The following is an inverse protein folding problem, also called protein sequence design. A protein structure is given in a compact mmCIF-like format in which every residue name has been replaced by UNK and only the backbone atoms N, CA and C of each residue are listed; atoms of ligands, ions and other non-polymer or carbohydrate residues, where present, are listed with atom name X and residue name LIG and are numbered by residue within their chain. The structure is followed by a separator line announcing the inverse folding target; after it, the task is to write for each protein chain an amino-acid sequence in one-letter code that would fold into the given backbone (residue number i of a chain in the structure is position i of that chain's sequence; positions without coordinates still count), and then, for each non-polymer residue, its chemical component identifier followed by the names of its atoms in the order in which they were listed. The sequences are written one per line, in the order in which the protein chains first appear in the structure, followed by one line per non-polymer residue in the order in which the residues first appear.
data_IF_957822770286
#
_entry.id   IF_957822770286
#
_cell.length_a   1.000
_cell.length_b   1.000
_cell.length_c   1.000
_cell.angle_alpha   90.00
_cell.angle_beta   90.00
_cell.angle_gamma   90.00
#
_symmetry.space_group_name_H-M   'P 1'
#
loop_
_entity.id
_entity.type
_entity.pdbx_description
1 polymer ?
#
# COMPACT_ATOMS: atom_id res chain seq x y z
N UNK A 1 -10.24 2.59 19.20
CA UNK A 1 -8.82 2.30 18.71
C UNK A 1 -9.66 1.45 17.19
N UNK A 2 -8.87 2.20 16.41
CA UNK A 2 -8.59 1.82 14.98
C UNK A 2 -8.60 0.46 14.80
N UNK A 3 -9.72 -0.58 13.80
CA UNK A 3 -9.70 -2.01 13.31
C UNK A 3 -8.46 -1.92 12.31
N UNK A 4 -7.43 -2.60 11.95
CA UNK A 4 -6.96 -3.23 10.96
C UNK A 4 -6.78 -4.49 10.31
N UNK A 5 -7.17 -4.96 8.83
CA UNK A 5 -6.89 -6.28 7.98
C UNK A 5 -5.21 -7.00 8.40
N UNK A 6 -4.11 -5.47 8.64
CA UNK A 6 -2.72 -6.50 9.22
C UNK A 6 -2.92 -7.38 10.45
N UNK A 7 -3.87 -6.87 11.35
CA UNK A 7 -4.31 -7.88 12.66
C UNK A 7 -5.07 -8.86 11.99
N UNK A 8 -5.54 -9.10 11.24
CA UNK A 8 -6.24 -10.22 11.02
C UNK A 8 -5.36 -11.14 10.08
N UNK A 9 -4.41 -10.79 9.60
CA UNK A 9 -3.06 -11.33 9.04
C UNK A 9 -2.74 -12.09 10.00
N UNK A 10 -1.63 -11.05 10.85
CA UNK A 10 -1.37 -11.94 12.28
C UNK A 10 -1.86 -12.86 12.69
N UNK A 11 -3.15 -13.06 12.93
CA UNK A 11 -3.81 -14.12 13.62
C UNK A 11 -4.03 -15.43 12.65
N UNK A 12 -4.06 -15.08 11.56
CA UNK A 12 -3.86 -16.27 10.52
C UNK A 12 -2.48 -17.00 10.17
N UNK A 13 -1.40 -16.03 10.43
CA UNK A 13 0.34 -16.04 10.22
C UNK A 13 -0.16 -17.18 11.54
N UNK A 14 -0.33 -16.62 12.66
CA UNK A 14 0.15 -17.61 14.25
C UNK A 14 -0.31 -18.87 13.96
N UNK A 15 -2.02 -19.10 13.40
CA UNK A 15 -2.50 -20.42 12.96
C UNK A 15 -1.81 -21.26 12.00
N UNK A 16 -0.69 -20.82 11.44
CA UNK A 16 -0.76 -21.37 10.06
C UNK A 16 0.77 -22.95 10.27
N UNK A 17 0.71 -23.63 10.07
CA UNK A 17 2.08 -24.66 9.75
C UNK A 17 2.67 -24.78 9.28
N UNK A 18 3.87 -24.93 9.69
CA UNK A 18 5.39 -24.45 9.21
C UNK A 18 5.47 -23.43 9.03
N UNK A 19 5.13 -22.05 10.02
CA UNK A 19 5.41 -20.87 10.59
C UNK A 19 6.56 -20.39 9.77
N UNK A 20 6.85 -19.39 8.95
CA UNK A 20 8.04 -18.83 8.76
C UNK A 20 7.86 -17.72 10.02
N UNK A 21 9.08 -16.66 10.06
CA UNK A 21 9.15 -15.42 10.34
C UNK A 21 7.91 -14.47 9.66
N UNK A 22 7.77 -13.53 10.44
CA UNK A 22 6.88 -12.73 9.42
C UNK A 22 7.52 -11.31 9.91
N UNK A 23 7.93 -10.73 8.20
CA UNK A 23 8.80 -9.62 8.43
C UNK A 23 7.64 -8.60 7.52
N UNK A 24 6.87 -7.68 8.61
CA UNK A 24 6.53 -6.48 8.58
C UNK A 24 6.74 -5.02 7.82
N UNK A 25 6.59 -4.90 6.69
CA UNK A 25 7.20 -3.95 5.33
C UNK A 25 6.30 -2.74 5.30
N UNK A 26 6.72 -1.33 5.28
CA UNK A 26 5.71 -0.18 4.68
C UNK A 26 6.53 1.18 5.01
N UNK A 27 5.92 2.46 5.08
CA UNK A 27 6.17 3.68 4.98
C UNK A 27 6.04 3.99 6.91
N UNK A 28 6.91 4.97 7.20
CA UNK A 28 6.91 5.36 8.49
C UNK A 28 5.09 5.73 8.99
N UNK A 29 5.12 5.29 9.90
CA UNK A 29 3.54 6.30 10.78
C UNK A 29 2.37 5.53 10.23
N UNK A 30 2.30 4.24 9.65
CA UNK A 30 1.73 3.55 9.22
C UNK A 30 0.91 2.39 10.32
N UNK A 31 1.61 2.48 11.94
CA UNK A 31 0.90 1.67 13.04
C UNK A 31 1.82 0.33 12.67
N UNK A 32 3.23 -0.20 12.24
CA UNK A 32 3.43 -1.18 12.34
C UNK A 32 3.76 -1.82 14.09
N UNK A 33 4.38 -1.17 14.16
CA UNK A 33 4.53 -1.62 15.75
C UNK A 33 3.97 -1.76 16.26
N UNK A 34 2.72 -0.95 16.61
CA UNK A 34 1.90 -0.79 17.17
C UNK A 34 0.77 -1.65 17.33
N UNK A 35 0.52 -2.47 15.86
CA UNK A 35 -0.05 -3.13 15.56
C UNK A 35 0.78 -5.10 16.13
N UNK A 36 1.84 -5.13 15.80
CA UNK A 36 2.76 -5.85 16.17
C UNK A 36 2.54 -5.83 18.09
N UNK A 37 2.79 -5.06 18.40
CA UNK A 37 2.51 -4.79 20.16
C UNK A 37 1.11 -5.21 20.92
N UNK A 38 -0.21 -5.19 20.04
CA UNK A 38 -1.13 -5.00 20.37
C UNK A 38 -1.36 -6.75 20.35
N UNK A 39 -1.39 -7.29 18.85
CA UNK A 39 -1.11 -8.89 18.36
C UNK A 39 -0.91 -9.46 19.90
N UNK A 40 0.75 -8.76 20.70
CA UNK A 40 1.20 -9.66 20.77
C UNK A 40 0.65 -9.55 22.74
N UNK A 41 0.22 -8.95 22.74
CA UNK A 41 -0.70 -8.68 24.20
C UNK A 41 -1.45 -9.46 24.22
N UNK A 42 -2.62 -10.08 23.54
CA UNK A 42 -3.44 -10.30 22.85
C UNK A 42 -3.56 -11.95 22.90
N UNK A 43 -2.07 -12.00 22.00
CA UNK A 43 -2.16 -13.90 21.58
C UNK A 43 -0.76 -14.29 22.37
N UNK A 44 -0.39 -13.98 23.05
CA UNK A 44 1.38 -14.62 23.55
C UNK A 44 1.26 -14.04 25.12
N UNK A 45 1.34 -15.18 25.96
CA UNK A 45 1.96 -15.01 27.25
C UNK A 45 3.19 -14.64 27.86
N UNK A 46 4.13 -14.19 26.73
CA UNK A 46 5.56 -14.21 26.52
C UNK A 46 5.57 -13.36 25.58
N UNK A 47 6.02 -11.92 25.85
CA UNK A 47 6.91 -10.99 24.61
C UNK A 47 7.88 -9.98 24.70
N UNK A 48 9.06 -10.28 23.58
CA UNK A 48 10.13 -9.92 23.93
C UNK A 48 10.33 -8.69 22.55
N UNK A 49 10.42 -7.81 22.68
CA UNK A 49 10.69 -6.64 21.89
C UNK A 49 12.12 -6.22 22.04
N UNK A 50 12.76 -6.14 21.06
CA UNK A 50 13.67 -5.37 20.54
C UNK A 50 13.93 -4.17 19.42
N UNK A 51 14.05 -3.07 20.10
CA UNK A 51 14.01 -1.93 18.82
C UNK A 51 15.44 -1.70 18.33
N UNK A 52 16.45 -1.71 17.29
CA UNK A 52 17.79 -1.23 17.06
C UNK A 52 18.36 -0.31 16.83
N UNK A 53 16.99 0.46 16.38
CA UNK A 53 17.12 2.62 16.97
C UNK A 53 17.37 2.73 18.20
N UNK A 54 16.74 2.45 19.31
CA UNK A 54 16.57 2.65 20.90
C UNK A 54 17.17 2.23 21.14
N UNK A 55 17.71 0.87 20.97
CA UNK A 55 18.41 -0.20 21.87
C UNK A 55 19.66 -0.52 20.65
N UNK A 56 20.88 0.09 20.27
CA UNK A 56 21.67 -0.02 19.14
C UNK A 56 22.34 -1.48 19.94
N UNK A 57 22.68 -1.25 21.38
CA UNK A 57 23.71 -2.42 22.20
C UNK A 57 23.14 -4.00 21.98
N UNK A 58 22.17 -4.00 21.89
CA UNK A 58 21.06 -4.99 21.48
C UNK A 58 21.48 -5.43 20.23
N UNK A 59 22.17 -5.69 19.27
CA UNK A 59 22.91 -6.03 18.01
C UNK A 59 24.19 -6.75 18.48
N UNK A 60 24.37 -6.43 19.69
CA UNK A 60 25.38 -7.46 20.25
C UNK A 60 25.03 -9.01 20.38
N UNK A 61 23.61 -9.09 20.80
CA UNK A 61 23.36 -10.65 20.59
C UNK A 61 23.46 -10.86 19.90
N UNK A 62 23.39 -10.87 18.07
CA UNK A 62 23.94 -11.84 17.27
C UNK A 62 25.29 -11.10 16.74
N UNK A 63 26.24 -10.86 18.18
CA UNK A 63 27.59 -11.10 17.29
C UNK A 63 28.44 -12.52 17.37
N UNK A 64 29.46 -13.13 16.72
CA UNK A 64 29.99 -13.83 17.03
C UNK A 64 29.03 -15.76 16.29
N UNK A 65 28.73 -16.60 16.38
CA UNK A 65 28.35 -17.65 16.50
C UNK A 65 26.71 -17.31 16.11
N UNK A 66 26.20 -17.46 15.08
CA UNK A 66 24.46 -17.21 14.69
C UNK A 66 23.82 -18.69 14.90
N UNK A 67 24.06 -19.64 15.80
CA UNK A 67 23.17 -20.81 15.46
C UNK A 67 22.33 -20.04 16.87
N UNK A 68 20.92 -20.65 16.90
CA UNK A 68 20.06 -20.52 17.91
C UNK A 68 20.14 -20.23 19.14
N UNK A 69 20.67 -21.53 19.67
CA UNK A 69 21.01 -21.65 20.96
C UNK A 69 21.67 -20.79 21.77
N UNK A 70 22.87 -20.39 20.99
CA UNK A 70 23.85 -19.09 21.50
C UNK A 70 23.01 -17.66 21.21
N UNK A 71 22.20 -17.37 20.48
CA UNK A 71 21.26 -16.16 20.31
C UNK A 71 20.37 -15.81 21.70
N UNK A 72 19.69 -17.32 21.15
CA UNK A 72 18.40 -17.36 22.53
C UNK A 72 18.91 -17.10 23.81
N UNK A 73 20.63 -17.37 24.19
CA UNK A 73 20.92 -17.29 25.72
C UNK A 73 21.61 -15.86 25.86
N UNK A 74 22.04 -15.03 24.91
CA UNK A 74 22.39 -13.96 24.82
C UNK A 74 21.37 -13.08 24.86
N UNK A 75 19.79 -13.33 23.95
CA UNK A 75 18.66 -12.75 24.15
C UNK A 75 18.07 -13.26 25.40
N UNK A 76 18.25 -13.60 26.41
CA UNK A 76 17.46 -13.84 27.92
C UNK A 76 18.05 -13.19 28.60
N UNK A 77 19.83 -13.34 28.28
CA UNK A 77 21.03 -12.24 29.24
C UNK A 77 20.42 -11.37 29.01
N UNK A 78 20.82 -10.48 27.81
CA UNK A 78 20.22 -8.92 27.29
C UNK A 78 18.48 -8.53 28.12
N UNK A 79 17.62 -9.39 28.16
CA UNK A 79 16.48 -8.98 28.07
C UNK A 79 16.03 -8.93 29.39
N UNK A 80 16.50 -10.19 29.96
CA UNK A 80 16.56 -10.52 31.97
C UNK A 80 15.11 -11.23 31.52
N UNK A 81 14.56 -11.64 30.52
CA UNK A 81 13.10 -12.48 30.03
C UNK A 81 13.06 -13.70 30.24
N UNK A 82 12.15 -14.86 30.76
CA UNK A 82 12.08 -15.73 30.29
C UNK A 82 12.04 -16.09 28.73
N UNK A 83 12.08 -17.39 28.56
CA UNK A 83 11.53 -17.86 26.99
C UNK A 83 10.63 -19.00 27.06
N UNK A 84 9.29 -19.08 27.01
CA UNK A 84 8.51 -19.97 27.38
C UNK A 84 8.00 -20.62 25.76
N UNK A 85 8.76 -21.51 25.69
CA UNK A 85 8.80 -22.57 24.27
C UNK A 85 6.99 -22.95 23.66
N UNK A 86 7.02 -22.00 22.55
CA UNK A 86 5.54 -22.33 21.63
C UNK A 86 4.51 -21.40 22.47
N UNK A 87 4.70 -19.86 22.87
CA UNK A 87 3.85 -19.31 23.71
C UNK A 87 5.15 -17.42 24.18
N UNK A 88 6.03 -17.73 23.25
CA UNK A 88 6.75 -16.25 23.05
C UNK A 88 7.33 -16.23 22.17
N UNK A 89 6.67 -14.92 21.34
CA UNK A 89 6.69 -14.10 20.60
C UNK A 89 7.84 -12.92 20.37
N UNK A 90 8.97 -13.38 19.87
CA UNK A 90 9.99 -12.28 19.40
C UNK A 90 9.95 -11.63 18.55
N UNK A 91 10.18 -9.86 18.82
CA UNK A 91 10.01 -9.34 17.63
C UNK A 91 11.33 -7.96 17.99
N UNK A 92 11.68 -7.88 16.52
CA UNK A 92 12.71 -7.05 15.69
C UNK A 92 12.37 -6.24 14.83
N UNK A 93 12.32 -4.96 15.83
CA UNK A 93 11.50 -3.56 15.01
C UNK A 93 13.06 -3.03 14.92
N UNK A 94 12.86 -2.24 13.72
CA UNK A 94 13.96 -1.52 13.15
C UNK A 94 15.07 -2.62 12.43
N UNK A 95 14.38 -3.92 12.38
CA UNK A 95 15.57 -5.00 11.64
C UNK A 95 16.83 -4.34 10.67
N UNK A 96 16.19 -3.48 9.22
CA UNK A 96 17.75 -2.66 8.94
C UNK A 96 18.78 -2.18 9.87
N UNK A 97 18.78 -1.87 10.62
CA UNK A 97 19.34 -1.57 11.83
C UNK A 97 20.72 -2.18 12.32
N UNK A 98 20.07 -3.94 12.06
CA UNK A 98 20.75 -5.10 12.69
C UNK A 98 20.39 -5.79 11.69
N UNK A 99 21.89 -6.16 10.56
CA UNK A 99 21.56 -6.83 9.35
C UNK A 99 22.13 -7.89 9.90
N UNK A 100 22.76 -8.72 10.94
CA UNK A 100 23.28 -9.69 11.71
C UNK A 100 22.05 -10.29 12.07
N UNK A 101 20.94 -9.52 12.93
CA UNK A 101 20.27 -10.50 13.52
C UNK A 101 19.08 -11.15 12.30
N UNK A 102 18.88 -9.83 11.17
CA UNK A 102 18.13 -10.42 10.03
C UNK A 102 18.45 -11.55 9.42
N UNK A 103 20.26 -11.89 9.15
CA UNK A 103 20.75 -12.87 9.24
C UNK A 103 20.55 -14.52 9.95
N UNK A 104 20.66 -14.13 10.66
CA UNK A 104 20.11 -15.44 12.05
C UNK A 104 18.63 -15.90 11.74
N UNK A 105 17.44 -14.99 11.46
CA UNK A 105 16.45 -15.55 11.30
C UNK A 105 16.09 -17.12 10.65
N UNK A 106 17.04 -17.21 10.18
CA UNK A 106 16.98 -18.67 9.44
C UNK A 106 17.27 -19.95 10.72
N UNK A 107 18.28 -19.51 11.40
CA UNK A 107 18.36 -20.60 12.30
C UNK A 107 17.60 -20.60 13.36
N UNK A 108 17.15 -19.11 13.74
CA UNK A 108 15.84 -19.28 14.34
C UNK A 108 14.43 -19.86 13.98
N UNK A 109 14.17 -19.78 13.30
CA UNK A 109 13.36 -20.40 12.37
C UNK A 109 13.50 -22.12 12.38
N UNK A 110 14.70 -22.30 11.79
CA UNK A 110 14.78 -23.58 12.08
C UNK A 110 14.67 -24.89 13.27
N UNK A 111 15.21 -23.52 14.33
CA UNK A 111 14.98 -24.32 15.79
C UNK A 111 13.54 -24.40 15.83
N UNK A 112 12.64 -23.70 15.61
CA UNK A 112 11.21 -24.03 15.74
C UNK A 112 10.63 -23.77 16.85
N UNK A 113 11.43 -23.13 18.16
CA UNK A 113 11.03 -22.99 19.04
C UNK A 113 9.89 -22.20 19.86
N UNK A 114 10.43 -20.72 19.33
CA UNK A 114 9.54 -19.73 19.69
C UNK A 114 8.96 -18.95 17.90
N UNK A 115 8.27 -17.85 18.14
CA UNK A 115 7.47 -17.10 16.90
C UNK A 115 8.18 -15.77 16.57
N UNK A 116 8.70 -15.48 15.54
CA UNK A 116 9.18 -14.25 15.40
C UNK A 116 8.76 -13.75 14.32
N UNK A 117 9.12 -11.78 14.62
CA UNK A 117 7.99 -11.49 13.86
C UNK A 117 9.03 -9.89 13.73
N UNK A 118 9.07 -9.53 12.81
CA UNK A 118 10.16 -8.79 11.59
C UNK A 118 9.62 -7.24 11.09
N UNK A 119 9.85 -5.90 11.75
CA UNK A 119 10.10 -5.26 11.02
C UNK A 119 10.32 -3.91 10.76
N UNK A 120 10.28 -3.42 9.92
CA UNK A 120 11.37 -1.50 9.09
C UNK A 120 10.79 -0.94 7.91
N UNK A 121 11.15 0.03 8.36
CA UNK A 121 10.12 1.46 7.73
C UNK A 121 11.28 0.91 6.55
N UNK A 122 12.11 1.05 6.13
CA UNK A 122 13.25 1.40 5.30
C UNK A 122 14.26 0.41 5.14
N UNK A 123 13.66 -1.11 4.58
CA UNK A 123 14.41 -2.25 4.58
C UNK A 123 14.97 -2.56 2.99
N UNK A 124 14.19 -1.95 2.13
CA UNK A 124 14.65 -2.04 0.97
C UNK A 124 15.76 -0.87 0.81
N UNK A 125 16.33 -0.06 1.43
CA UNK A 125 17.56 0.79 1.07
C UNK A 125 18.98 0.49 1.86
N UNK A 126 18.60 -0.53 2.64
CA UNK A 126 19.87 -1.23 3.56
C UNK A 126 20.27 -2.80 3.13
N UNK A 127 19.78 -2.83 2.36
CA UNK A 127 19.94 -4.45 1.55
C UNK A 127 21.17 -4.86 1.28
N UNK A 128 22.64 -4.00 1.42
CA UNK A 128 23.96 -4.15 0.74
C UNK A 128 24.34 -4.64 1.99
N UNK A 129 24.48 -4.74 3.01
CA UNK A 129 24.62 -5.22 4.20
C UNK A 129 24.67 -6.41 4.82
N UNK A 130 23.26 -7.15 4.21
CA UNK A 130 22.76 -8.48 4.92
C UNK A 130 23.48 -9.01 4.42
N UNK A 131 24.58 -10.03 4.63
CA UNK A 131 25.24 -11.08 4.58
C UNK A 131 24.90 -12.16 3.71
N UNK A 132 23.39 -12.73 4.49
CA UNK A 132 22.57 -13.96 3.90
C UNK A 132 21.33 -13.60 4.05
N UNK A 133 20.31 -13.51 2.98
CA UNK A 133 19.11 -13.29 3.21
C UNK A 133 18.57 -14.28 3.51
N UNK A 134 17.35 -14.40 4.86
CA UNK A 134 16.63 -15.38 4.74
C UNK A 134 15.39 -16.37 3.63
N UNK A 135 15.96 -16.32 2.83
CA UNK A 135 15.15 -16.90 1.95
C UNK A 135 14.21 -18.61 2.15
N UNK A 136 12.90 -18.07 2.27
CA UNK A 136 12.65 -19.43 2.30
C UNK A 136 12.27 -19.61 4.27
N UNK A 137 12.82 -18.49 4.78
CA UNK A 137 12.53 -18.85 6.30
C UNK A 137 11.51 -17.37 7.00
N UNK A 138 11.33 -16.69 5.98
CA UNK A 138 10.73 -15.01 5.95
C UNK A 138 9.27 -15.03 5.31
N UNK A 139 8.30 -14.96 5.33
CA UNK A 139 6.92 -13.99 4.70
C UNK A 139 7.07 -12.55 5.20
N UNK A 140 6.93 -11.83 4.10
CA UNK A 140 6.72 -10.80 3.58
C UNK A 140 5.36 -10.04 3.48
N UNK A 141 4.88 -9.67 4.80
CA UNK A 141 3.53 -8.91 4.43
C UNK A 141 3.59 -7.27 4.80
N UNK A 142 3.70 -6.36 3.37
CA UNK A 142 3.28 -5.03 3.14
C UNK A 142 1.98 -4.48 3.90
N UNK A 143 1.81 -3.44 4.41
CA UNK A 143 1.55 -3.15 5.59
C UNK A 143 0.79 -1.35 4.76
N UNK A 144 0.02 -0.81 4.36
CA UNK A 144 -0.16 0.13 3.64
C UNK A 144 -0.84 1.05 5.01
N UNK A 145 -0.84 2.08 4.46
CA UNK A 145 -2.40 3.47 5.42
C UNK A 145 -3.50 2.49 5.36
N UNK A 146 -4.60 3.29 6.12
CA UNK A 146 -5.82 2.51 6.08
C UNK A 146 -6.34 2.63 5.06
N UNK A 147 -7.11 1.72 4.30
CA UNK A 147 -7.74 1.86 2.57
C UNK A 147 -9.18 2.34 3.24
N UNK A 148 -10.21 2.35 2.58
CA UNK A 148 -11.42 3.23 2.54
C UNK A 148 -12.16 2.40 3.97
N UNK A 149 -12.38 1.21 3.10
CA UNK A 149 -12.98 -0.06 4.13
C UNK A 149 -12.48 0.16 5.49
N UNK A 150 -11.27 0.11 6.64
CA UNK A 150 -10.82 0.49 7.60
C UNK A 150 -10.89 1.94 7.72
N UNK A 151 -11.11 3.24 7.24
CA UNK A 151 -11.78 4.17 7.62
C UNK A 151 -13.10 4.29 7.78
N UNK A 152 -14.14 3.83 6.87
CA UNK A 152 -15.45 3.68 7.30
C UNK A 152 -15.72 3.06 8.56
N UNK A 153 -15.39 1.93 9.00
CA UNK A 153 -15.39 0.80 10.07
C UNK A 153 -14.59 1.69 11.43
N UNK A 154 -13.62 2.85 11.21
CA UNK A 154 -13.43 3.80 12.30
C UNK A 154 -14.15 4.85 12.37
N UNK A 155 -15.15 5.06 11.38
CA UNK A 155 -15.77 6.36 11.57
C UNK A 155 -17.36 5.78 12.16
N UNK A 156 -17.26 4.56 12.10
CA UNK A 156 -18.75 3.90 13.12
C UNK A 156 -19.83 3.29 11.77
N UNK A 157 -19.15 2.96 10.55
CA UNK A 157 -20.08 2.79 9.74
C UNK A 157 -19.77 1.05 10.42
N UNK A 158 -21.36 0.18 10.49
CA UNK A 158 -21.67 -0.82 10.80
C UNK A 158 -21.16 -2.19 10.19
N UNK A 159 -20.57 -2.77 10.45
CA UNK A 159 -20.59 -4.42 9.36
C UNK A 159 -21.65 -4.65 8.73
N UNK A 160 -23.02 -4.58 8.94
CA UNK A 160 -24.56 -5.04 8.59
C UNK A 160 -24.24 -3.89 7.07
N UNK A 161 -23.98 -2.72 7.27
CA UNK A 161 -23.70 -1.56 6.01
C UNK A 161 -22.66 -2.27 5.30
N UNK A 162 -21.85 -2.28 5.67
CA UNK A 162 -20.07 -3.35 4.78
C UNK A 162 -21.02 -4.29 4.10
N UNK A 163 -21.97 -5.30 4.31
CA UNK A 163 -22.73 -6.70 4.11
C UNK A 163 -23.53 -6.34 2.49
N UNK A 164 -24.22 -5.23 3.58
CA UNK A 164 -25.35 -5.15 2.61
C UNK A 164 -24.51 -4.26 1.03
N UNK A 165 -23.55 -3.72 0.87
CA UNK A 165 -22.76 -2.58 -0.28
C UNK A 165 -21.85 -3.83 -0.72
N UNK A 166 -21.78 -5.12 -0.14
CA UNK A 166 -21.31 -6.11 -0.62
C UNK A 166 -22.13 -6.87 -1.45
N UNK A 167 -23.01 -7.09 -1.00
CA UNK A 167 -23.99 -7.85 -1.87
C UNK A 167 -24.63 -6.85 -2.94
N UNK A 168 -24.67 -5.82 -2.71
CA UNK A 168 -25.02 -4.73 -3.91
C UNK A 168 -23.65 -5.04 -4.77
N UNK A 169 -22.76 -4.80 -4.67
CA UNK A 169 -21.36 -4.94 -5.73
C UNK A 169 -21.44 -6.89 -6.27
N UNK A 170 -21.47 -7.69 -5.50
CA UNK A 170 -21.47 -8.73 -5.96
C UNK A 170 -22.81 -9.14 -7.08
N UNK A 171 -24.07 -8.75 -6.45
CA UNK A 171 -24.99 -9.02 -7.17
C UNK A 171 -25.12 -7.75 -8.69
N UNK A 172 -24.46 -7.23 -8.70
CA UNK A 172 -24.45 -5.63 -9.34
C UNK A 172 -25.97 -4.92 -9.21
N UNK A 173 -26.44 -4.46 -8.14
CA UNK A 173 -27.58 -4.20 -7.59
C UNK A 173 -27.39 -2.57 -7.28
N UNK A 174 -28.42 -1.87 -7.79
CA UNK A 174 -28.00 -0.34 -7.34
C UNK A 174 -28.45 -0.54 -6.02
N UNK A 175 -27.14 0.39 -5.23
CA UNK A 175 -27.41 0.94 -3.58
C UNK A 175 -29.00 1.84 -3.52
N UNK A 176 -29.46 1.64 -1.87
CA UNK A 176 -30.62 2.38 -1.91
C UNK A 176 -29.50 3.82 -1.84
N UNK A 177 -30.78 5.38 -1.86
CA UNK A 177 -30.10 6.54 -1.89
C UNK A 177 -29.74 6.88 -0.80
N UNK A 178 -30.31 6.71 0.72
CA UNK A 178 -29.53 7.27 1.97
C UNK A 178 -28.39 6.57 1.94
N UNK A 179 -27.96 5.25 1.75
CA UNK A 179 -26.80 4.96 2.26
C UNK A 179 -25.50 5.13 1.29
N UNK A 180 -25.65 5.41 -0.44
CA UNK A 180 -25.67 6.15 -1.71
C UNK A 180 -24.56 7.33 -1.04
N UNK A 181 -25.62 8.52 -0.92
CA UNK A 181 -25.19 9.76 -0.61
C UNK A 181 -24.29 9.65 1.33
N UNK A 182 -24.37 9.11 1.84
CA UNK A 182 -23.75 8.41 3.10
C UNK A 182 -22.76 8.53 3.10
N UNK A 183 -22.50 7.22 2.05
CA UNK A 183 -20.80 6.56 1.80
C UNK A 183 -20.30 7.65 0.78
N UNK A 184 -20.60 8.37 0.16
CA UNK A 184 -20.32 9.20 -0.93
C UNK A 184 -19.43 10.26 -0.34
N UNK A 185 -20.23 11.02 1.00
CA UNK A 185 -20.07 11.78 1.71
C UNK A 185 -18.65 11.35 2.70
N UNK A 186 -18.52 9.70 3.03
CA UNK A 186 -17.71 9.50 4.57
C UNK A 186 -16.13 9.54 2.89
N UNK A 187 -16.43 8.73 1.62
CA UNK A 187 -15.44 8.92 0.68
C UNK A 187 -14.72 10.16 0.89
N UNK A 188 -15.35 11.30 0.24
CA UNK A 188 -15.17 13.02 0.52
C UNK A 188 -14.08 13.12 1.64
N UNK A 189 -14.95 12.49 2.85
CA UNK A 189 -13.75 12.57 4.12
C UNK A 189 -12.68 12.12 3.92
N UNK A 190 -12.41 11.11 3.47
CA UNK A 190 -11.58 10.17 3.06
C UNK A 190 -10.29 10.72 2.13
N UNK A 191 -10.54 11.23 1.16
CA UNK A 191 -10.25 11.86 0.42
C UNK A 191 -8.74 12.89 0.86
N UNK A 192 -8.97 13.74 2.13
CA UNK A 192 -8.88 15.08 2.71
C UNK A 192 -7.59 14.41 4.00
N UNK A 193 -8.62 13.23 4.56
CA UNK A 193 -8.04 12.45 5.63
C UNK A 193 -7.03 11.49 5.38
N UNK A 194 -7.18 10.70 4.44
CA UNK A 194 -6.53 9.90 4.15
C UNK A 194 -6.18 9.07 5.21
N UNK A 195 -5.48 8.10 4.65
CA UNK A 195 -5.33 6.41 5.54
C UNK A 195 -4.10 6.69 6.62
N UNK A 196 -3.19 7.74 7.10
CA UNK A 196 -2.37 7.64 8.37
C UNK A 196 -3.25 7.54 9.48
N UNK A 197 -2.53 6.39 10.10
CA UNK A 197 -3.34 5.96 11.86
C UNK A 197 -3.55 7.10 12.46
N UNK A 198 -2.46 7.93 12.76
CA UNK A 198 -2.65 8.96 13.37
C UNK A 198 -3.40 10.32 12.98
N UNK A 199 -3.51 10.75 11.88
CA UNK A 199 -4.58 11.66 11.21
C UNK A 199 -6.13 11.09 11.68
N UNK A 200 -6.24 9.80 11.29
CA UNK A 200 -7.35 9.11 10.92
C UNK A 200 -8.27 9.43 12.40
N UNK A 201 -7.41 8.51 13.50
CA UNK A 201 -7.56 8.43 14.62
C UNK A 201 -8.07 9.98 15.57
N UNK A 202 -6.99 11.01 14.63
CA UNK A 202 -7.44 12.23 15.35
C UNK A 202 -8.95 12.98 14.96
N UNK A 203 -9.19 12.43 13.18
CA UNK A 203 -10.09 12.94 12.52
C UNK A 203 -11.66 12.22 13.49
N UNK A 204 -11.37 10.87 13.81
CA UNK A 204 -12.58 10.04 14.79
C UNK A 204 -12.61 11.20 15.49
N UNK A 205 -11.76 11.14 16.45
CA UNK A 205 -12.00 11.85 17.97
C UNK A 205 -12.79 13.16 18.21
N UNK A 206 -12.04 14.37 16.97
CA UNK A 206 -12.64 15.45 16.98
C UNK A 206 -12.97 16.10 15.87
N UNK A 207 -13.20 15.72 14.65
CA UNK A 207 -13.84 15.90 13.20
C UNK A 207 -13.48 17.25 13.33
N UNK A 208 -11.99 17.92 13.63
CA UNK A 208 -11.15 18.71 13.20
C UNK A 208 -10.09 18.68 12.18
N UNK A 209 -10.79 19.31 10.77
CA UNK A 209 -9.70 19.13 9.24
C UNK A 209 -8.79 20.06 9.78
N UNK A 210 -8.65 21.35 11.10
CA UNK A 210 -7.28 21.86 10.89
C UNK A 210 -6.09 21.07 12.08
N UNK A 211 -6.65 20.20 12.84
CA UNK A 211 -5.71 19.28 13.30
C UNK A 211 -5.58 18.39 12.40
N UNK A 212 -6.71 17.71 11.69
CA UNK A 212 -5.97 16.89 10.61
C UNK A 212 -4.85 17.15 10.13
N UNK A 213 -4.70 18.43 9.46
CA UNK A 213 -3.76 19.51 8.11
C UNK A 213 -2.39 19.16 9.19
N UNK A 214 -2.46 19.83 10.07
CA UNK A 214 -1.62 19.46 10.79
C UNK A 214 -0.18 18.50 11.48
N UNK A 215 -0.93 17.57 11.66
CA UNK A 215 -0.65 15.87 11.69
C UNK A 215 0.02 15.64 9.89
N UNK A 216 -1.03 15.82 9.05
CA UNK A 216 -0.01 15.21 7.65
C UNK A 216 1.25 16.30 7.54
N UNK A 217 1.18 17.66 7.57
CA UNK A 217 2.36 17.92 7.49
C UNK A 217 3.38 17.58 8.17
N UNK A 218 3.29 17.07 9.96
CA UNK A 218 4.07 16.89 10.96
C UNK A 218 5.02 15.82 9.70
N UNK A 219 4.10 14.74 9.43
CA UNK A 219 4.41 13.50 8.83
C UNK A 219 5.11 13.71 7.16
N UNK A 220 4.90 14.53 6.57
CA UNK A 220 5.53 15.05 5.38
C UNK A 220 7.04 15.19 5.76
N UNK A 221 7.09 16.19 6.94
CA UNK A 221 8.05 16.61 6.86
C UNK A 221 9.31 15.57 7.63
N UNK A 222 8.31 14.94 8.05
CA UNK A 222 9.17 13.66 8.97
C UNK A 222 10.20 12.70 7.57
N UNK A 223 8.91 12.33 6.24
CA UNK A 223 9.58 11.36 5.33
C UNK A 223 10.68 12.83 5.19
N UNK A 224 10.78 13.55 4.84
CA UNK A 224 11.71 14.85 4.23
C UNK A 224 12.90 14.81 4.73
N UNK A 225 13.14 14.51 6.47
CA UNK A 225 14.11 14.26 7.45
C UNK A 225 14.27 13.01 7.20
N UNK A 226 13.66 11.67 6.70
CA UNK A 226 14.28 10.75 6.20
C UNK A 226 14.94 10.51 4.62
N UNK A 227 14.67 11.25 3.98
CA UNK A 227 15.79 11.20 2.83
C UNK A 227 16.69 11.75 3.04
N UNK A 228 16.88 12.61 4.23
CA UNK A 228 17.85 13.85 4.10
C UNK A 228 18.84 12.90 5.03
N UNK A 229 18.22 12.22 5.97
CA UNK A 229 19.36 10.94 6.81
C UNK A 229 19.78 9.93 6.29
N UNK A 230 19.05 9.26 5.15
CA UNK A 230 19.20 7.78 4.41
C UNK A 230 19.89 7.75 3.06
N UNK A 231 19.95 8.85 2.86
CA UNK A 231 20.28 8.70 1.24
C UNK A 231 21.47 9.75 1.18
N UNK A 232 22.91 9.50 1.66
CA UNK A 232 24.04 10.46 1.36
C UNK A 232 24.67 10.76 0.47
N UNK A 233 24.62 10.16 -1.13
CA UNK A 233 24.56 10.70 -2.31
C UNK A 233 23.32 11.12 -2.99
N UNK A 234 21.97 10.85 -3.26
CA UNK A 234 21.44 11.02 -3.44
C UNK A 234 19.87 11.67 -3.16
N UNK A 235 20.15 12.41 -1.98
CA UNK A 235 19.23 12.61 -1.08
C UNK A 235 18.68 14.04 -1.92
N UNK A 236 19.03 15.11 -2.48
CA UNK A 236 18.93 16.25 -3.29
C UNK A 236 17.84 15.64 -4.36
N UNK A 237 17.81 14.52 -5.30
CA UNK A 237 17.26 13.96 -6.05
C UNK A 237 15.99 13.46 -5.71
N UNK A 238 15.73 12.80 -4.60
CA UNK A 238 15.27 11.87 -3.69
C UNK A 238 14.06 12.79 -3.07
N UNK A 239 14.23 13.76 -2.58
CA UNK A 239 13.74 14.95 -2.08
C UNK A 239 13.10 16.08 -2.92
N UNK A 240 13.52 16.09 -4.50
CA UNK A 240 13.22 16.80 -5.63
C UNK A 240 12.21 16.06 -6.02
N UNK A 241 12.21 14.61 -6.26
CA UNK A 241 10.81 14.03 -6.76
C UNK A 241 9.63 14.11 -5.65
N UNK A 242 10.39 13.76 -4.25
CA UNK A 242 9.19 13.82 -3.35
C UNK A 242 8.22 15.10 -3.59
N UNK A 243 9.18 16.15 -3.29
CA UNK A 243 8.45 17.53 -3.56
C UNK A 243 7.57 18.06 -4.62
N UNK A 244 7.77 17.26 -5.78
CA UNK A 244 7.53 17.23 -7.52
C UNK A 244 6.33 16.61 -7.66
N UNK A 245 6.21 15.71 -6.71
CA UNK A 245 5.16 14.66 -7.10
C UNK A 245 3.64 15.21 -6.95
N UNK A 246 2.88 16.27 -6.04
CA UNK A 246 2.36 16.99 -6.05
C UNK A 246 1.70 18.18 -7.81
N UNK A 247 2.93 18.35 -7.55
CA UNK A 247 2.72 19.61 -9.13
C UNK A 247 3.15 18.30 -10.13
N UNK A 248 3.77 17.41 -9.99
CA UNK A 248 3.54 16.45 -12.06
C UNK A 248 2.08 15.81 -11.53
N UNK A 249 1.91 15.26 -10.83
CA UNK A 249 -0.03 14.77 -10.65
C UNK A 249 -0.89 15.89 -11.16
N UNK A 250 -0.69 16.68 -11.25
CA UNK A 250 -1.21 18.02 -11.30
C UNK A 250 -1.08 18.65 -12.92
N UNK A 251 -0.11 18.04 -13.38
CA UNK A 251 -0.39 18.78 -14.95
C UNK A 251 -0.74 17.84 -15.85
N UNK A 252 -1.09 18.30 -16.99
CA UNK A 252 -1.87 17.81 -17.82
C UNK A 252 -1.72 16.26 -18.68
N UNK A 253 -0.59 15.82 -18.38
CA UNK A 253 -0.02 14.55 -19.11
C UNK A 253 0.15 13.69 -17.46
N UNK A 254 0.00 14.57 -16.87
CA UNK A 254 0.41 13.47 -15.27
C UNK A 254 1.40 12.23 -14.93
N UNK A 255 2.05 12.69 -16.18
CA UNK A 255 3.48 11.51 -16.07
C UNK A 255 4.73 12.55 -15.47
N UNK A 256 5.38 11.82 -14.91
CA UNK A 256 6.76 11.79 -13.94
C UNK A 256 7.29 12.02 -15.37
N UNK A 257 7.97 13.82 -15.43
CA UNK A 257 8.63 14.84 -16.28
C UNK A 257 10.41 15.08 -15.42
N UNK A 258 10.93 14.07 -15.97
CA UNK A 258 12.34 14.61 -15.10
C UNK A 258 13.29 15.88 -15.75
N UNK A 259 12.97 16.46 -16.76
CA UNK A 259 13.31 18.02 -16.98
C UNK A 259 12.70 19.18 -16.05
N UNK A 260 11.55 18.81 -15.33
CA UNK A 260 10.78 19.65 -14.47
C UNK A 260 11.93 19.77 -13.22
N UNK A 261 12.66 18.73 -12.83
CA UNK A 261 14.17 18.79 -11.80
C UNK A 261 14.97 19.42 -12.42
N UNK A 262 15.53 19.56 -13.54
CA UNK A 262 16.64 19.41 -14.23
C UNK A 262 16.72 19.27 -15.72
N UNK A 263 16.94 20.39 -16.58
CA UNK A 263 17.11 20.41 -18.00
C UNK A 263 17.82 18.98 -17.96
N UNK A 264 18.65 18.65 -17.92
CA UNK A 264 20.17 17.88 -18.51
C UNK A 264 19.55 15.89 -17.56
N UNK A 265 18.49 16.39 -16.89
CA UNK A 265 17.93 14.60 -16.35
C UNK A 265 17.49 13.88 -16.91
N UNK A 266 18.70 12.74 -17.31
CA UNK A 266 18.20 11.38 -17.37
C UNK A 266 17.61 10.23 -16.75
N UNK A 267 16.79 9.66 -17.37
CA UNK A 267 15.88 8.31 -16.22
C UNK A 267 17.18 7.48 -15.51
N UNK A 268 18.16 6.91 -16.30
CA UNK A 268 19.69 6.34 -15.64
C UNK A 268 19.77 6.75 -14.35
N UNK A 269 19.97 8.41 -14.24
CA UNK A 269 20.54 8.75 -13.14
C UNK A 269 19.79 9.30 -11.62
N UNK A 270 18.83 8.58 -12.40
CA UNK A 270 17.36 9.13 -11.29
C UNK A 270 17.03 7.69 -10.68
N UNK A 271 17.23 6.68 -11.43
CA UNK A 271 16.35 5.28 -10.86
C UNK A 271 16.25 5.13 -9.67
N UNK A 272 17.42 4.56 -9.23
CA UNK A 272 17.93 4.61 -7.84
C UNK A 272 17.36 5.23 -6.44
N UNK A 273 17.04 6.61 -7.15
CA UNK A 273 16.18 7.42 -6.18
C UNK A 273 14.68 7.41 -6.10
N UNK A 274 14.02 7.05 -7.13
CA UNK A 274 12.53 6.23 -7.07
C UNK A 274 12.46 5.20 -7.19
N UNK A 275 13.54 4.00 -7.35
CA UNK A 275 13.30 3.28 -6.38
C UNK A 275 13.29 3.45 -4.74
N UNK A 276 14.39 4.22 -4.61
CA UNK A 276 14.07 4.39 -2.66
C UNK A 276 12.79 4.93 -2.68
N UNK A 277 11.90 5.93 -3.11
CA UNK A 277 10.83 6.23 -2.64
C UNK A 277 9.72 5.06 -2.45
N UNK A 278 9.66 4.24 -3.66
CA UNK A 278 9.18 2.93 -4.18
C UNK A 278 9.09 2.34 -2.81
N UNK A 279 10.43 1.85 -2.60
CA UNK A 279 11.26 0.90 -1.04
C UNK A 279 10.66 1.13 0.28
N UNK A 280 10.68 2.08 0.25
CA UNK A 280 10.35 3.23 1.65
C UNK A 280 9.37 3.07 1.59
N UNK A 281 8.11 3.12 0.90
CA UNK A 281 6.87 3.27 0.85
C UNK A 281 5.91 3.93 0.88
N UNK A 282 6.53 5.15 0.47
CA UNK A 282 6.33 6.69 0.28
C UNK A 282 5.58 6.67 -0.99
N UNK A 283 6.07 6.78 -2.40
CA UNK A 283 5.56 6.47 -2.87
C UNK A 283 4.95 5.52 -3.96
N UNK A 284 4.10 5.43 -4.95
CA UNK A 284 3.57 4.37 -5.60
C UNK A 284 3.71 4.52 -7.18
N UNK A 285 4.58 3.90 -7.85
CA UNK A 285 4.94 4.04 -9.32
C UNK A 285 3.71 2.82 -10.24
N UNK A 286 3.50 3.92 -10.73
CA UNK A 286 2.49 3.49 -12.01
C UNK A 286 3.11 3.50 -13.06
N UNK A 287 3.38 2.21 -13.76
CA UNK A 287 4.33 2.15 -15.48
C UNK A 287 3.04 2.02 -16.25
N UNK A 288 3.46 2.78 -17.42
CA UNK A 288 2.83 2.60 -18.68
C UNK A 288 2.98 1.24 -19.35
N UNK A 289 2.05 0.71 -20.07
CA UNK A 289 2.28 -0.35 -20.90
C UNK A 289 2.16 -0.14 -22.49
N UNK A 290 2.50 -0.84 -22.94
CA UNK A 290 2.80 -1.12 -24.48
C UNK A 290 1.18 -1.76 -24.99
N UNK A 291 0.82 -2.62 -24.78
CA UNK A 291 -0.18 -2.96 -25.10
C UNK A 291 -1.27 -3.42 -23.37
N UNK A 292 -2.44 -3.62 -23.80
CA UNK A 292 -3.54 -3.76 -22.43
C UNK A 292 -3.46 -5.77 -22.55
N UNK A 293 -2.73 -6.15 -22.56
CA UNK A 293 -2.70 -8.37 -23.04
C UNK A 293 -1.50 -8.87 -21.78
N UNK A 294 -2.59 -9.44 -21.29
CA UNK A 294 -1.63 -10.34 -20.41
C UNK A 294 -0.49 -11.55 -20.83
N UNK A 295 0.48 -11.29 -20.22
CA UNK A 295 0.76 -10.88 -18.26
C UNK A 295 0.97 -9.02 -18.51
N UNK A 296 0.36 -7.95 -17.77
CA UNK A 296 1.20 -7.22 -18.42
C UNK A 296 2.54 -6.75 -17.76
N UNK A 297 2.91 -6.84 -17.07
CA UNK A 297 4.33 -7.42 -17.00
C UNK A 297 5.84 -7.41 -18.16
N UNK A 298 4.75 -8.39 -19.18
CA UNK A 298 6.08 -7.76 -20.56
C UNK A 298 5.48 -7.05 -21.20
N UNK A 299 4.84 -6.13 -21.14
CA UNK A 299 4.44 -5.06 -21.80
C UNK A 299 5.02 -3.74 -20.59
N UNK A 300 5.55 -4.01 -19.84
CA UNK A 300 6.10 -2.07 -19.38
C UNK A 300 6.72 -1.77 -20.09
N UNK A 301 6.57 -0.27 -20.12
CA UNK A 301 7.56 0.73 -20.26
C UNK A 301 8.00 1.32 -18.93
N UNK A 302 9.28 1.29 -18.46
CA UNK A 302 9.89 1.78 -17.33
C UNK A 302 10.41 2.98 -17.71
N UNK A 303 10.44 3.85 -18.49
CA UNK A 303 10.42 4.94 -18.86
C UNK A 303 9.75 5.68 -18.62
N UNK A 304 8.31 5.46 -18.70
CA UNK A 304 7.12 6.00 -19.17
C UNK A 304 6.21 5.65 -17.57
N UNK A 305 6.36 6.51 -16.25
CA UNK A 305 5.18 6.57 -15.38
C UNK A 305 4.54 7.45 -14.81
N UNK A 306 3.53 7.20 -13.84
CA UNK A 306 3.12 8.47 -12.55
C UNK A 306 3.81 7.77 -11.48
N UNK A 307 3.91 9.04 -10.70
CA UNK A 307 4.11 8.64 -9.47
C UNK A 307 3.26 9.07 -8.35
N UNK A 308 2.45 8.21 -7.79
CA UNK A 308 0.90 8.42 -6.92
C UNK A 308 2.08 9.01 -5.24
N UNK A 309 1.53 9.41 -4.25
CA UNK A 309 2.09 9.30 -2.77
C UNK A 309 1.49 8.25 -2.39
N UNK A 310 1.61 7.59 -1.58
CA UNK A 310 0.93 6.65 -0.68
C UNK A 310 0.10 6.58 0.20
N UNK A 311 -0.30 8.03 0.71
CA UNK A 311 -1.93 8.34 0.95
C UNK A 311 -2.14 9.21 0.72
N UNK A 312 -3.55 9.77 0.48
CA UNK A 312 -3.91 11.06 -0.54
C UNK A 312 -4.36 12.20 0.45
N UNK A 313 -4.70 12.00 1.64
CA UNK A 313 -4.16 13.02 2.89
C UNK A 313 -3.31 13.54 3.10
N UNK A 314 -1.85 12.89 2.82
CA UNK A 314 -0.58 13.78 2.47
C UNK A 314 -0.57 14.45 1.35
N UNK A 315 -1.04 13.96 -0.04
CA UNK A 315 -1.19 14.56 -1.36
C UNK A 315 -1.81 15.72 -1.04
N UNK A 316 -3.21 15.95 -0.23
CA UNK A 316 -3.62 17.20 -0.34
C UNK A 316 -3.14 17.89 0.74
N UNK A 317 -2.42 17.76 1.98
CA UNK A 317 -1.97 18.40 2.56
C UNK A 317 -0.72 19.13 1.61
N UNK A 318 0.25 17.82 1.14
CA UNK A 318 1.09 18.60 0.06
C UNK A 318 0.64 19.81 -0.55
N UNK A 319 -0.46 19.84 -1.08
CA UNK A 319 -0.93 20.30 -2.33
C UNK A 319 -1.81 21.79 -2.54
N UNK A 320 -2.55 21.59 -1.48
CA UNK A 320 -3.71 22.49 -1.28
C UNK A 320 -3.78 23.31 -0.36
N UNK A 321 -3.03 23.15 0.86
CA UNK A 321 -3.03 23.77 2.13
C UNK A 321 -4.53 24.14 2.44
N UNK A 322 -4.85 25.53 2.62
CA UNK A 322 -6.56 25.77 2.73
C UNK A 322 -7.44 25.41 1.97
N UNK A 323 -7.48 25.06 0.70
CA UNK A 323 -8.11 24.64 0.08
C UNK A 323 -8.86 23.17 0.12
N UNK A 324 -8.67 22.66 1.22
CA UNK A 324 -9.33 21.12 1.51
C UNK A 324 -10.68 21.62 1.84
N UNK A 325 -10.98 22.37 2.58
CA UNK A 325 -12.35 23.18 3.13
C UNK A 325 -13.09 23.46 1.62
N UNK A 326 -12.39 23.88 0.86
CA UNK A 326 -13.55 23.91 -0.87
C UNK A 326 -13.83 22.50 -1.29
N UNK A 327 -12.90 21.12 -1.14
CA UNK A 327 -13.64 20.26 -1.56
C UNK A 327 -14.67 19.56 -0.40
N UNK A 328 -14.28 20.08 0.30
CA UNK A 328 -15.55 19.56 1.60
C UNK A 328 -16.82 20.22 1.38
N UNK A 329 -16.87 21.38 0.99
CA UNK A 329 -18.19 22.40 0.44
C UNK A 329 -18.99 21.75 -0.35
N UNK A 330 -18.16 20.76 -1.19
CA UNK A 330 -18.45 20.78 -2.84
C UNK A 330 -18.10 21.58 -4.26
N UNK A 331 -17.08 22.18 -3.58
CA UNK A 331 -16.58 23.04 -4.91
C UNK A 331 -15.70 22.72 -5.33
N UNK A 332 -15.75 22.15 -6.69
CA UNK A 332 -15.11 21.23 -7.25
C UNK A 332 -14.29 21.66 -8.25
N UNK A 333 -14.02 23.33 -8.35
CA UNK A 333 -13.40 24.05 -8.93
C UNK A 333 -11.91 23.72 -9.00
N UNK A 334 -11.54 22.65 -7.85
CA UNK A 334 -9.91 22.04 -7.62
C UNK A 334 -9.94 21.11 -8.61
N UNK A 335 -8.99 21.03 -9.31
CA UNK A 335 -8.47 19.62 -10.10
C UNK A 335 -8.54 18.50 -9.08
N UNK A 336 -9.99 17.99 -9.19
CA UNK A 336 -10.12 16.45 -8.51
C UNK A 336 -9.16 15.45 -9.14
N UNK A 337 -9.57 15.38 -10.68
CA UNK A 337 -8.74 14.67 -11.19
C UNK A 337 -7.64 13.85 -11.00
N UNK A 338 -6.55 14.24 -10.22
CA UNK A 338 -5.46 13.77 -10.09
C UNK A 338 -5.27 12.91 -8.73
N UNK A 339 -6.08 14.10 -7.24
CA UNK A 339 -6.15 13.66 -6.22
C UNK A 339 -7.20 12.34 -6.40
N UNK A 340 -7.79 11.84 -7.03
CA UNK A 340 -9.07 10.57 -6.90
C UNK A 340 -8.26 9.63 -8.09
N UNK A 341 -7.33 10.38 -8.52
CA UNK A 341 -6.58 9.07 -9.38
C UNK A 341 -5.43 8.58 -8.07
N UNK A 342 -4.84 9.48 -7.11
CA UNK A 342 -4.11 9.16 -6.33
C UNK A 342 -4.68 8.27 -5.29
N UNK A 343 -5.68 8.28 -4.71
CA UNK A 343 -6.98 7.07 -3.78
C UNK A 343 -6.80 6.07 -4.71
N UNK A 344 -6.93 6.13 -4.93
CA UNK A 344 -7.55 4.91 -6.48
C UNK A 344 -6.17 4.20 -6.34
N UNK A 345 -5.21 5.09 -6.99
CA UNK A 345 -3.80 4.06 -6.87
C UNK A 345 -3.66 3.48 -4.92
N UNK A 346 -3.74 3.70 -4.23
CA UNK A 346 -3.56 3.87 -2.64
C UNK A 346 -4.50 2.63 -2.82
N UNK A 347 -6.01 2.77 -3.08
CA UNK A 347 -6.87 1.69 -3.18
C UNK A 347 -6.14 0.20 -4.02
N UNK A 348 -6.05 0.72 -5.09
CA UNK A 348 -6.00 -0.89 -5.84
C UNK A 348 -4.86 -1.39 -5.40
N UNK A 349 -3.27 -1.02 -4.96
CA UNK A 349 -1.82 -1.09 -4.21
C UNK A 349 -2.70 -1.94 -2.79
N UNK A 350 -3.33 -1.69 -2.05
CA UNK A 350 -3.80 -2.17 -0.45
C UNK A 350 -4.41 -3.29 -0.91
N UNK A 351 -5.20 -3.26 -1.91
CA UNK A 351 -6.06 -4.17 -2.63
C UNK A 351 -5.43 -5.53 -3.04
N UNK A 352 -4.35 -5.51 -3.63
CA UNK A 352 -3.01 -6.07 -4.17
C UNK A 352 -2.83 -5.78 -5.45
N UNK A 353 -3.11 -5.21 -5.97
CA UNK A 353 -3.08 -4.82 -7.67
C UNK A 353 -1.65 -4.44 -7.87
N UNK A 354 -0.81 -4.73 -8.61
CA UNK A 354 0.36 -3.68 -9.51
C UNK A 354 -0.46 -2.89 -10.00
N UNK A 355 0.25 -1.56 -9.84
CA UNK A 355 -0.42 -0.11 -10.70
C UNK A 355 0.15 -0.15 -12.32
N UNK A 356 -0.49 -0.34 -13.15
CA UNK A 356 -0.08 -0.44 -14.51
C UNK A 356 -1.27 0.97 -14.97
N UNK A 357 -0.44 1.98 -16.08
CA UNK A 357 -1.40 2.74 -17.46
C UNK A 357 -1.49 2.68 -18.38
N UNK A 358 -2.27 3.08 -18.93
CA UNK A 358 -2.29 2.68 -20.55
C UNK A 358 -2.58 4.24 -21.26
N UNK A 359 -1.84 4.31 -22.25
CA UNK A 359 -1.60 5.62 -22.88
C UNK A 359 -1.37 4.94 -24.82
N UNK A 360 -2.01 5.71 -25.43
CA UNK A 360 -1.29 5.38 -27.21
C UNK A 360 -2.07 6.42 -27.75
N UNK A 361 -1.74 7.23 -28.91
CA UNK A 361 -2.28 8.40 -29.67
C UNK A 361 -3.47 8.13 -29.81
N UNK A 362 -4.11 6.76 -30.57
CA UNK A 362 -5.03 6.90 -30.97
C UNK A 362 -6.13 6.25 -30.27
N UNK A 363 -5.66 6.01 -28.87
CA UNK A 363 -6.55 5.22 -28.18
C UNK A 363 -7.54 6.54 -27.23
N UNK A 364 -6.62 6.96 -26.11
CA UNK A 364 -6.12 7.80 -25.54
C UNK A 364 -5.13 7.67 -24.48
N UNK A 365 -5.63 7.65 -23.27
CA UNK A 365 -5.15 7.69 -21.74
C UNK A 365 -6.23 7.01 -20.92
N UNK A 366 -5.84 5.69 -20.19
CA UNK A 366 -6.98 5.15 -19.78
C UNK A 366 -5.98 5.22 -18.44
N UNK A 367 -6.64 5.59 -16.85
CA UNK A 367 -6.16 5.85 -15.72
C UNK A 367 -5.45 4.63 -15.07
N UNK A 368 -5.58 3.67 -15.09
CA UNK A 368 -5.59 1.88 -14.74
C UNK A 368 -6.20 0.99 -15.11
N UNK A 369 -4.88 0.24 -15.51
CA UNK A 369 -5.20 -1.03 -16.31
C UNK A 369 -4.25 -2.43 -15.46
N UNK A 370 -5.67 -3.03 -14.72
CA UNK A 370 -4.83 -3.99 -13.55
C UNK A 370 -5.23 -5.62 -14.57
N UNK A 371 -4.64 -6.33 -13.72
CA UNK A 371 -5.34 -8.13 -13.91
C UNK A 371 -5.76 -8.20 -13.07
N UNK A 372 -6.76 -8.90 -13.13
CA UNK A 372 -7.57 -9.56 -11.89
C UNK A 372 -8.34 -10.81 -12.44
N UNK A 373 -7.78 -11.88 -11.77
CA UNK A 373 -7.82 -13.63 -12.01
C UNK A 373 -6.86 -13.29 -13.96
N UNK A 374 -7.85 -13.87 -14.90
CA UNK A 374 -7.33 -14.06 -15.90
C UNK A 374 -7.85 -12.74 -17.32
N UNK A 375 -7.80 -12.03 -16.77
CA UNK A 375 -8.66 -10.76 -17.44
C UNK A 375 -7.78 -9.54 -17.44
N UNK A 376 -7.53 -9.01 -18.08
CA UNK A 376 -6.69 -7.60 -18.34
C UNK A 376 -7.79 -6.54 -17.95
N UNK A 377 -8.25 -5.55 -16.93
CA UNK A 377 -9.48 -4.75 -16.52
C UNK A 377 -8.49 -3.39 -16.71
N UNK A 378 -9.80 -2.60 -17.54
CA UNK A 378 -9.60 -1.06 -17.76
C UNK A 378 -10.17 -0.60 -16.75
N UNK A 379 -9.38 0.51 -15.94
CA UNK A 379 -10.62 1.57 -14.96
C UNK A 379 -10.37 2.85 -15.24
N UNK A 380 -11.01 3.66 -15.49
CA UNK A 380 -11.36 5.01 -15.36
C UNK A 380 -11.97 5.39 -14.10
N UNK A 381 -11.39 6.60 -14.04
CA UNK A 381 -11.95 6.88 -12.64
C UNK A 381 -12.66 8.62 -13.48
N UNK A 382 -13.51 9.04 -12.50
CA UNK A 382 -14.63 10.17 -13.37
C UNK A 382 -15.24 11.10 -11.95
N UNK A 383 -14.37 12.11 -12.08
CA UNK A 383 -14.59 13.18 -11.02
C UNK A 383 -16.04 14.04 -10.78
N UNK A 384 -16.15 14.45 -12.27
CA UNK A 384 -17.61 15.06 -12.95
C UNK A 384 -18.90 14.24 -12.86
N UNK A 385 -20.08 15.37 -13.29
CA UNK A 385 -21.45 14.62 -13.39
C UNK A 385 -21.17 13.35 -14.81
N UNK A 386 -20.53 14.03 -15.60
CA UNK A 386 -20.29 13.75 -16.91
C UNK A 386 -19.49 12.40 -17.05
N UNK A 387 -19.76 11.19 -15.77
CA UNK A 387 -18.97 10.11 -16.31
C UNK A 387 -19.18 9.25 -16.94
N UNK A 388 -20.22 9.50 -17.96
CA UNK A 388 -21.05 8.36 -18.89
C UNK A 388 -19.35 8.55 -19.96
N UNK A 389 -19.07 9.55 -20.05
CA UNK A 389 -18.17 10.11 -20.95
C UNK A 389 -16.82 9.46 -21.11
N UNK A 390 -16.38 8.47 -21.62
CA UNK A 390 -15.10 7.72 -21.58
C UNK A 390 -14.47 7.00 -22.90
N UNK A 391 -14.40 8.49 -24.07
CA UNK A 391 -13.95 8.04 -25.16
C UNK A 391 -12.54 7.01 -25.27
N UNK A 392 -11.69 7.16 -24.15
CA UNK A 392 -10.30 6.45 -24.11
C UNK A 392 -10.90 4.92 -24.17
N UNK A 393 -11.69 4.95 -22.96
CA UNK A 393 -12.40 3.09 -22.62
C UNK A 393 -13.16 2.76 -23.77
N UNK A 394 -13.65 3.64 -24.59
CA UNK A 394 -14.85 3.01 -25.45
C UNK A 394 -13.85 2.27 -26.92
N UNK A 395 -12.50 3.47 -27.20
CA UNK A 395 -11.67 2.94 -28.12
C UNK A 395 -10.99 1.68 -27.78
N UNK A 396 -10.60 1.47 -26.77
CA UNK A 396 -10.23 0.35 -26.07
C UNK A 396 -10.84 -0.56 -26.16
N UNK A 397 -11.79 -0.90 -25.57
CA UNK A 397 -13.00 -1.76 -25.75
C UNK A 397 -13.56 -1.67 -27.52
N UNK A 398 -12.95 -1.03 -28.31
CA UNK A 398 -13.39 -1.48 -29.63
C UNK A 398 -12.32 -1.97 -30.58
N UNK A 399 -11.71 -2.17 -29.75
CA UNK A 399 -10.28 -2.68 -30.13
C UNK A 399 -10.10 -4.23 -30.58
N UNK A 400 -10.52 -5.26 -31.28
CA UNK A 400 -11.16 -6.43 -30.82
C UNK A 400 -9.11 -7.21 -30.95
N UNK A 401 -8.23 -6.83 -30.95
CA UNK A 401 -7.53 -7.31 -31.23
C UNK A 401 -6.92 -7.68 -29.64
N UNK A 402 -6.93 -7.00 -28.69
CA UNK A 402 -7.02 -6.90 -27.41
C UNK A 402 -7.67 -7.95 -26.45
N UNK A 403 -8.92 -8.08 -27.03
CA UNK A 403 -10.04 -9.26 -26.22
C UNK A 403 -10.95 -8.69 -24.95
N UNK A 404 -10.55 -7.22 -24.99
CA UNK A 404 -11.21 -6.27 -23.66
C UNK A 404 -12.82 -6.12 -24.38
N UNK A 405 -13.36 -6.98 -23.08
CA UNK A 405 -15.01 -6.43 -23.90
C UNK A 405 -15.56 -5.79 -22.65
N UNK A 406 -14.76 -5.38 -21.85
CA UNK A 406 -15.56 -4.93 -20.23
C UNK A 406 -14.47 -3.68 -19.86
N UNK A 407 -15.31 -2.92 -18.88
CA UNK A 407 -14.73 -1.52 -18.67
C UNK A 407 -14.87 -1.71 -17.08
N UNK A 408 -14.29 -0.75 -16.28
CA UNK A 408 -14.47 -0.08 -14.76
C UNK A 408 -14.86 1.36 -15.03
N UNK A 409 -16.06 2.05 -14.59
CA UNK A 409 -15.62 3.56 -14.59
C UNK A 409 -16.19 3.72 -12.78
N UNK A 410 -15.17 4.52 -12.36
CA UNK A 410 -15.26 4.47 -10.73
C UNK A 410 -15.81 6.43 -10.83
N UNK A 411 -16.98 6.73 -10.21
CA UNK A 411 -17.68 7.68 -10.41
C UNK A 411 -18.32 7.96 -9.00
N UNK A 412 -19.30 9.08 -9.02
CA UNK A 412 -19.99 9.66 -8.02
C UNK A 412 -21.57 9.40 -8.19
N UNK A 413 -21.84 8.33 -9.16
CA UNK A 413 -23.12 8.20 -9.80
C UNK A 413 -23.25 6.35 -8.94
N UNK A 414 -24.44 6.07 -8.91
CA UNK A 414 -24.92 4.74 -8.15
C UNK A 414 -24.91 3.88 -9.21
N UNK A 415 -24.61 2.33 -8.73
CA UNK A 415 -24.10 1.53 -9.49
C UNK A 415 -24.84 1.18 -11.01
N UNK A 416 -24.51 1.21 -11.67
CA UNK A 416 -25.11 0.94 -13.09
C UNK A 416 -24.25 -0.50 -13.95
N UNK A 417 -24.93 -0.66 -15.51
CA UNK A 417 -24.34 -1.38 -15.90
C UNK A 417 -24.60 -1.04 -17.32
N UNK A 418 -24.08 -0.22 -18.33
CA UNK A 418 -24.76 -0.61 -19.40
C UNK A 418 -23.56 -0.89 -20.59
N UNK A 419 -23.67 -0.97 -21.28
CA UNK A 419 -22.13 -1.02 -22.63
C UNK A 419 -21.50 -1.91 -21.91
N UNK A 420 -21.26 -3.06 -21.60
CA UNK A 420 -20.33 -3.46 -21.09
C UNK A 420 -19.58 -3.30 -20.40
N UNK A 421 -19.97 -1.91 -19.76
CA UNK A 421 -19.23 -0.96 -18.61
C UNK A 421 -20.30 -1.44 -17.31
N UNK A 422 -19.42 -0.99 -16.46
CA UNK A 422 -19.67 -0.76 -15.11
C UNK A 422 -19.50 0.42 -14.44
N UNK A 423 -20.38 1.17 -13.96
CA UNK A 423 -19.99 2.37 -13.06
C UNK A 423 -20.37 1.52 -11.53
N UNK A 424 -19.07 2.33 -11.10
CA UNK A 424 -19.41 1.41 -9.79
C UNK A 424 -19.51 3.34 -8.41
N UNK A 425 -19.79 3.55 -7.74
CA UNK A 425 -19.62 4.49 -6.44
C UNK A 425 -18.16 4.49 -5.92
N UNK A 426 -17.93 5.63 -6.05
CA UNK A 426 -16.14 5.74 -5.63
C UNK A 426 -15.77 5.30 -4.22
N UNK A 427 -16.65 5.15 -3.25
CA UNK A 427 -16.33 3.92 -2.36
C UNK A 427 -16.68 2.67 -2.52
N UNK A 428 -17.11 2.13 -3.52
CA UNK A 428 -17.19 0.48 -4.17
C UNK A 428 -15.37 -0.30 -4.39
N UNK A 429 -14.67 0.71 -4.39
CA UNK A 429 -13.29 0.32 -4.51
C UNK A 429 -12.96 -0.19 -3.45
N UNK A 430 -13.12 -0.38 -2.38
CA UNK A 430 -13.35 -1.45 -0.99
C UNK A 430 -13.72 -3.02 -1.53
N UNK A 431 -14.64 -3.22 -2.30
CA UNK A 431 -14.42 -4.28 -3.06
C UNK A 431 -14.06 -5.18 -3.94
N UNK A 432 -13.20 -4.00 -4.57
CA UNK A 432 -12.46 -4.00 -5.72
C UNK A 432 -10.82 -5.00 -5.30
N UNK A 433 -10.90 -5.86 -5.16
CA UNK A 433 -9.80 -6.71 -4.54
C UNK A 433 -9.22 -8.09 -5.56
N UNK A 434 -7.84 -8.19 -5.36
CA UNK A 434 -7.48 -9.18 -6.60
C UNK A 434 -7.37 -10.29 -5.83
N UNK A 435 -7.88 -11.48 -6.74
CA UNK A 435 -8.20 -12.88 -6.61
C UNK A 435 -6.67 -13.55 -5.60
N UNK A 436 -7.56 -14.25 -4.45
CA UNK A 436 -6.44 -14.74 -3.58
C UNK A 436 -6.13 -16.33 -4.23
N UNK A 437 -5.05 -16.45 -4.93
CA UNK A 437 -4.80 -18.02 -5.28
C UNK A 437 -5.25 -18.94 -4.14
N UNK A 438 -6.02 -20.30 -5.01
CA UNK A 438 -6.37 -21.23 -4.07
C UNK A 438 -5.51 -21.84 -2.92
N UNK A 439 -4.86 -21.90 -1.93
CA UNK A 439 -4.34 -22.31 -0.90
C UNK A 439 -3.48 -23.99 -1.28
N UNK A 440 -4.57 -24.77 -2.61
CA UNK A 440 -4.10 -25.65 -2.73
C UNK A 440 -4.72 -26.11 -4.51
N UNK A 441 -3.61 -25.55 -5.30
CA UNK A 441 -3.57 -25.63 -6.66
C UNK A 441 -2.58 -27.39 -7.01
N UNK A 442 -3.57 -27.92 -6.30
CA UNK A 442 -2.92 -30.03 -7.18
C UNK A 442 -3.31 -30.29 -8.40
N UNK A 443 -1.86 -30.65 -9.21
CA UNK A 443 -1.65 -30.64 -10.39
C UNK A 443 -1.42 -32.09 -10.39
N UNK A 444 -2.34 -33.16 -10.88
CA UNK A 444 -1.94 -34.49 -11.16
C UNK A 444 -1.27 -34.53 -12.42
N UNK A 445 -0.07 -34.34 -11.97
CA UNK A 445 1.36 -35.22 -13.12
C UNK A 445 0.96 -36.85 -13.68
N UNK A 446 -0.24 -36.81 -14.07
CA UNK A 446 0.20 -38.51 -14.78
C UNK A 446 0.94 -38.67 -16.10
N UNK A 447 2.45 -39.16 -15.24
CA UNK A 447 3.63 -39.49 -15.56
C UNK A 447 3.42 -40.89 -16.61
N UNK A 448 3.07 -40.46 -17.87
CA UNK A 448 2.63 -41.18 -18.89
C UNK A 448 4.09 -41.67 -18.98
N UNK A 449 3.89 -43.44 -18.83
CA UNK A 449 5.05 -44.48 -19.00
C UNK A 449 5.15 -44.15 -20.54
N UNK A 450 6.57 -43.58 -20.82
CA UNK A 450 7.36 -43.78 -22.07
C UNK A 450 8.17 -45.29 -22.16
#
# INVERSE_FOLDING_TARGET
MLQRKAYEHLVKWKNTTDKKALLITGARQIGKTYIIRKFAEENYSNFIEINFITNPDAAKIFNGDLNAETILINLTAYTQKPLVKGDTLIFFDEIQECPSARTAIKFLVDDGQFDYIESGSLLGVRYKEVKSYPVGYEENYRMYPLDFEEFATANGIQPQTIEYLKKCYDNKETITEAVHQSMLKLFQYYIIVGGMPAVVQKFVDTKDIGEVLKIQKDILDLYRQDISKYSDNNKEKIKSIFDLIPAQLNDRNRRFTLSDIKNSARMLRYETSFNWLADAGVALPCYNITEPVLPLELNLQNNLFKLFLCDTGLLCAASMGNIQFDILSGDLSVNMGSILENVFAQELVSNGFLLRYFNKKNIGEIDFIVQKGKSAVPIEIKSGNDYTKHKALDNLIAKQSWNINSGIVFCKGNLEIENGITYYPWYMSMFFKQETLPEHLKVNVDIVNI
#
